data_IF_297201458646
#
_entry.id   IF_297201458646
#
_cell.length_a   1.000
_cell.length_b   1.000
_cell.length_c   1.000
_cell.angle_alpha   90.00
_cell.angle_beta   90.00
_cell.angle_gamma   90.00
#
_symmetry.space_group_name_H-M   'P 1'
#
loop_
_entity.id
_entity.type
_entity.pdbx_description
1 polymer ?
#
# COMPACT_ATOMS: atom_id res chain seq x y z
N UNK A 1 -7.80 26.45 10.13
CA UNK A 1 -7.82 25.91 9.08
C UNK A 1 -8.24 24.07 9.49
N UNK A 2 -8.77 23.04 9.29
CA UNK A 2 -8.55 21.93 9.97
C UNK A 2 -7.11 21.32 9.22
N UNK A 3 -6.64 20.89 9.95
CA UNK A 3 -4.95 20.31 9.47
C UNK A 3 -5.01 18.84 8.19
N UNK A 4 -6.47 18.56 7.90
CA UNK A 4 -6.20 17.73 6.90
C UNK A 4 -6.52 17.59 5.93
N UNK A 5 -7.72 19.28 5.22
CA UNK A 5 -7.68 19.58 4.58
C UNK A 5 -6.60 20.61 3.66
N UNK A 6 -5.67 21.38 4.72
CA UNK A 6 -4.57 21.75 4.96
C UNK A 6 -3.37 20.59 3.45
N UNK A 7 -3.31 19.61 4.23
CA UNK A 7 -2.70 18.80 4.00
C UNK A 7 -3.10 18.00 2.97
N UNK A 8 -4.46 17.98 2.40
CA UNK A 8 -4.94 17.55 0.92
C UNK A 8 -4.56 18.85 -0.33
N UNK A 9 -4.47 20.02 0.26
CA UNK A 9 -4.18 21.31 -0.58
C UNK A 9 -2.74 21.16 -0.89
N UNK A 10 -2.08 20.91 0.09
CA UNK A 10 -0.61 20.68 -0.45
C UNK A 10 -0.23 19.26 -1.03
N UNK A 11 -1.06 17.90 -1.11
CA UNK A 11 -1.22 17.09 -2.11
C UNK A 11 -0.53 15.80 -1.23
N UNK A 12 -0.29 16.18 0.02
CA UNK A 12 0.17 15.10 0.98
C UNK A 12 -1.05 14.10 1.15
N UNK A 13 -2.27 14.46 1.11
CA UNK A 13 -3.38 13.34 1.22
C UNK A 13 -4.27 13.29 0.09
N UNK A 14 -5.61 12.62 -0.14
CA UNK A 14 -6.54 12.60 -0.54
C UNK A 14 -7.92 12.62 0.52
N UNK A 15 -8.84 12.77 -0.14
CA UNK A 15 -10.54 12.79 0.11
C UNK A 15 -10.88 10.85 -0.16
N UNK A 16 -10.59 9.81 0.85
CA UNK A 16 -10.87 8.59 -0.01
C UNK A 16 -12.45 8.58 -0.60
N UNK A 17 -13.20 9.21 -0.23
CA UNK A 17 -14.22 9.29 -0.80
C UNK A 17 -14.96 10.39 -1.99
N UNK A 18 -13.80 10.41 -2.48
CA UNK A 18 -13.83 11.64 -3.80
C UNK A 18 -14.81 10.91 -4.75
N UNK A 19 -15.21 11.86 -5.66
CA UNK A 19 -16.23 11.38 -6.43
C UNK A 19 -15.58 12.61 -8.06
N UNK A 20 -14.72 11.85 -8.75
CA UNK A 20 -13.78 12.61 -9.98
C UNK A 20 -14.98 13.54 -10.65
N UNK A 21 -15.22 14.82 -10.84
CA UNK A 21 -15.31 16.06 -11.07
C UNK A 21 -16.09 16.04 -12.54
N UNK A 22 -16.33 15.04 -12.94
CA UNK A 22 -16.35 14.17 -14.81
C UNK A 22 -17.51 13.33 -14.29
N UNK A 23 -18.52 13.06 -12.65
CA UNK A 23 -19.32 12.46 -12.87
C UNK A 23 -19.60 10.92 -13.33
N UNK A 24 -18.25 10.57 -13.19
CA UNK A 24 -17.87 9.02 -13.87
C UNK A 24 -18.55 7.84 -12.80
N UNK A 25 -19.42 7.41 -12.48
CA UNK A 25 -19.87 6.25 -11.93
C UNK A 25 -18.19 5.57 -10.92
N UNK A 26 -17.82 5.28 -11.50
CA UNK A 26 -16.43 4.11 -11.42
C UNK A 26 -15.38 4.85 -10.79
N UNK A 27 -15.44 6.35 -10.42
CA UNK A 27 -14.16 7.39 -10.07
C UNK A 27 -13.95 7.45 -8.76
N UNK A 28 -14.76 6.14 -7.85
CA UNK A 28 -14.22 6.72 -6.46
C UNK A 28 -12.57 6.38 -6.37
N UNK A 29 -12.10 6.93 -5.28
CA UNK A 29 -11.01 6.38 -5.10
C UNK A 29 -10.25 5.59 -3.83
N UNK A 30 -11.58 4.99 -3.88
CA UNK A 30 -11.59 3.78 -2.91
C UNK A 30 -12.32 2.28 -3.00
N UNK A 31 -12.18 1.63 -3.01
CA UNK A 31 -12.07 0.27 -3.49
C UNK A 31 -13.40 -0.45 -2.28
N UNK A 32 -14.58 -1.18 -2.66
CA UNK A 32 -15.37 -1.65 -1.50
C UNK A 32 -14.78 -2.54 -0.36
N UNK A 33 -13.21 -3.08 -0.85
CA UNK A 33 -13.21 -3.50 0.07
C UNK A 33 -12.32 -2.75 1.59
N UNK A 34 -11.98 -1.61 1.07
CA UNK A 34 -11.35 -0.64 1.53
C UNK A 34 -12.63 -0.03 2.77
N UNK A 35 -13.77 0.44 1.90
CA UNK A 35 -14.72 0.68 2.09
C UNK A 35 -15.33 -0.09 3.54
N UNK A 36 -15.30 -1.30 3.41
CA UNK A 36 -15.86 -2.28 4.36
C UNK A 36 -14.88 -2.49 5.55
N UNK A 37 -13.57 -1.86 5.12
CA UNK A 37 -12.58 -1.79 6.18
C UNK A 37 -12.46 -0.83 6.96
N UNK A 38 -13.11 0.44 6.82
CA UNK A 38 -13.47 1.39 7.28
C UNK A 38 -14.43 1.97 8.59
N UNK A 39 -15.52 0.52 8.47
CA UNK A 39 -16.95 0.33 8.81
C UNK A 39 -16.52 -0.35 9.97
N UNK A 40 -17.42 0.27 11.23
CA UNK A 40 -17.48 -0.29 12.25
C UNK A 40 -18.52 -0.92 13.00
N UNK A 41 -18.70 -1.97 13.89
CA UNK A 41 -19.27 -3.14 13.93
C UNK A 41 -20.84 -2.96 13.97
N UNK A 42 -20.92 -1.65 14.75
CA UNK A 42 -22.12 -0.99 14.60
C UNK A 42 -23.09 -0.59 13.48
N UNK A 43 -21.88 0.19 12.52
CA UNK A 43 -22.50 0.56 11.15
C UNK A 43 -22.75 -0.58 10.02
N UNK A 44 -22.14 -1.75 10.45
CA UNK A 44 -22.32 -2.82 9.38
C UNK A 44 -23.52 -3.88 10.04
N UNK A 45 -23.99 -3.33 11.33
CA UNK A 45 -25.59 -3.55 11.53
C UNK A 45 -26.65 -2.76 11.30
N UNK A 46 -26.40 -1.19 11.08
CA UNK A 46 -27.15 -0.25 10.01
C UNK A 46 -27.20 -0.26 8.73
N UNK A 47 -25.88 -1.04 8.04
CA UNK A 47 -26.11 -1.10 6.79
C UNK A 47 -26.72 -2.52 6.41
N UNK A 48 -27.09 -3.07 6.96
CA UNK A 48 -27.14 -5.13 7.24
C UNK A 48 -29.23 -4.44 7.26
N UNK A 49 -29.49 -4.15 8.26
CA UNK A 49 -31.33 -3.35 8.49
C UNK A 49 -30.80 -3.14 6.87
N UNK A 50 -30.47 -1.84 6.18
CA UNK A 50 -31.33 -1.02 5.17
C UNK A 50 -31.21 -1.92 3.92
N UNK A 51 -30.15 -3.17 3.76
CA UNK A 51 -30.02 -4.02 3.03
C UNK A 51 -30.89 -4.96 3.15
N UNK A 52 -31.46 -5.21 3.90
CA UNK A 52 -32.40 -6.82 4.44
C UNK A 52 -31.20 -7.98 4.52
N UNK A 53 -30.12 -7.79 5.06
CA UNK A 53 -29.08 -8.67 5.03
C UNK A 53 -28.85 -9.72 7.16
N UNK A 54 -28.84 -10.80 6.81
CA UNK A 54 -28.82 -11.53 7.81
C UNK A 54 -27.52 -10.86 8.76
N UNK A 55 -27.66 -10.36 9.62
CA UNK A 55 -26.48 -10.22 10.54
C UNK A 55 -25.80 -11.35 11.46
N UNK A 56 -26.91 -12.36 11.33
CA UNK A 56 -26.06 -14.25 11.99
C UNK A 56 -25.18 -14.45 11.29
N UNK A 57 -24.70 -14.00 9.81
CA UNK A 57 -23.77 -15.01 9.07
C UNK A 57 -22.59 -14.28 9.23
N UNK A 58 -21.87 -13.63 10.24
CA UNK A 58 -20.97 -13.27 10.21
C UNK A 58 -20.18 -12.15 9.60
N UNK A 59 -19.11 -11.53 9.78
CA UNK A 59 -18.88 -9.86 8.86
C UNK A 59 -18.39 -10.81 7.37
N UNK A 60 -17.54 -11.73 6.94
CA UNK A 60 -17.02 -11.93 5.91
C UNK A 60 -18.27 -12.63 5.20
N UNK A 61 -19.19 -13.04 5.84
CA UNK A 61 -20.49 -13.39 5.44
C UNK A 61 -21.21 -12.31 4.87
N UNK A 62 -21.63 -11.21 5.18
CA UNK A 62 -22.07 -9.79 5.28
C UNK A 62 -20.98 -9.40 3.74
N UNK A 63 -19.94 -9.29 4.29
CA UNK A 63 -19.09 -8.64 3.15
C UNK A 63 -19.27 -9.00 2.10
N UNK A 64 -19.52 -10.65 1.51
CA UNK A 64 -19.96 -11.42 0.43
C UNK A 64 -21.34 -10.97 -0.60
N UNK A 65 -22.22 -10.98 0.32
CA UNK A 65 -23.56 -10.79 0.20
C UNK A 65 -23.33 -9.00 -0.12
N UNK A 66 -23.17 -8.14 1.04
CA UNK A 66 -23.08 -6.45 0.30
C UNK A 66 -22.32 -6.56 -1.16
N UNK A 67 -21.29 -7.82 -1.30
CA UNK A 67 -20.96 -7.56 -2.97
C UNK A 67 -21.88 -7.61 -3.80
N UNK A 68 -22.15 -9.07 -3.37
CA UNK A 68 -23.32 -9.92 -4.45
C UNK A 68 -24.68 -8.58 -4.67
N UNK A 69 -24.63 -7.79 -4.18
CA UNK A 69 -25.74 -6.93 -4.03
C UNK A 69 -25.52 -5.71 -5.05
N UNK A 70 -24.34 -5.35 -4.34
CA UNK A 70 -23.98 -4.27 -5.10
C UNK A 70 -23.54 -4.21 -6.51
N UNK A 71 -23.37 -5.45 -7.28
CA UNK A 71 -23.18 -6.05 -8.50
C UNK A 71 -24.65 -6.36 -9.24
N UNK A 72 -25.63 -6.39 -8.46
CA UNK A 72 -27.43 -6.59 -9.02
C UNK A 72 -27.67 -4.80 -9.53
N UNK A 73 -27.87 -4.89 -10.72
CA UNK A 73 -28.84 -3.87 -11.49
C UNK A 73 -29.98 -4.13 -10.88
N UNK A 74 -30.44 -2.71 -10.62
CA UNK A 74 -31.73 -2.48 -10.57
C UNK A 74 -32.83 -2.60 -11.64
N UNK A 75 -33.66 -2.13 -11.46
CA UNK A 75 -35.05 -2.18 -12.58
C UNK A 75 -34.57 -1.58 -13.48
N UNK A 76 -33.92 -0.42 -13.50
CA UNK A 76 -33.66 0.55 -14.10
C UNK A 76 -32.36 0.65 -14.52
N UNK A 77 -31.35 -0.56 -14.59
CA UNK A 77 -30.56 -0.93 -14.92
C UNK A 77 -28.88 -0.41 -14.26
N UNK A 78 -29.19 -0.07 -13.28
CA UNK A 78 -27.89 0.84 -12.42
C UNK A 78 -27.79 0.04 -11.44
N UNK A 79 -26.01 -0.10 -11.30
CA UNK A 79 -25.79 -0.85 -10.18
C UNK A 79 -25.55 -0.47 -8.94
N UNK A 80 -26.11 -1.02 -7.66
CA UNK A 80 -26.26 -0.49 -6.61
C UNK A 80 -25.00 -0.22 -5.85
N UNK A 81 -23.79 -0.71 -6.57
CA UNK A 81 -22.72 0.42 -5.82
C UNK A 81 -22.50 1.45 -5.19
N UNK A 82 -23.24 2.46 -5.90
CA UNK A 82 -23.26 3.78 -5.58
C UNK A 82 -23.64 4.21 -4.51
N UNK A 83 -24.88 3.32 -4.72
CA UNK A 83 -25.95 3.95 -3.44
C UNK A 83 -25.12 3.03 -2.06
N UNK A 84 -24.41 2.02 -2.42
CA UNK A 84 -23.50 1.36 -1.30
C UNK A 84 -22.46 2.12 -0.70
N UNK A 85 -21.54 2.80 -1.40
CA UNK A 85 -20.70 3.32 -1.21
C UNK A 85 -20.99 4.56 -0.46
N UNK A 86 -22.20 5.49 -0.99
CA UNK A 86 -23.04 6.61 -0.16
C UNK A 86 -23.04 6.13 1.24
N UNK A 87 -24.06 5.18 0.84
CA UNK A 87 -24.51 4.55 2.96
C UNK A 87 -23.16 4.51 3.81
N UNK A 88 -21.89 4.32 3.23
CA UNK A 88 -20.79 3.95 3.55
C UNK A 88 -20.23 5.70 4.18
N UNK A 89 -19.74 6.01 3.41
CA UNK A 89 -19.46 7.95 3.25
C UNK A 89 -20.56 8.44 4.56
N UNK A 90 -21.81 7.86 4.18
CA UNK A 90 -23.11 9.02 5.42
C UNK A 90 -22.50 8.30 6.67
N UNK A 91 -22.07 7.00 6.87
CA UNK A 91 -21.45 6.30 8.33
C UNK A 91 -20.33 6.43 8.44
N UNK A 92 -19.00 6.37 8.01
CA UNK A 92 -17.69 6.66 8.15
C UNK A 92 -17.66 8.17 8.40
N UNK A 93 -17.95 8.93 7.57
CA UNK A 93 -17.64 10.48 7.54
C UNK A 93 -16.76 10.85 6.07
N UNK A 94 -16.25 11.48 6.72
CA UNK A 94 -14.90 12.34 5.80
C UNK A 94 -13.87 11.29 5.99
N UNK A 95 -13.21 10.56 5.20
CA UNK A 95 -12.05 9.97 5.34
C UNK A 95 -11.08 10.46 4.55
N UNK A 96 -9.55 10.57 4.86
CA UNK A 96 -8.83 11.13 4.36
C UNK A 96 -7.47 9.81 4.20
N UNK A 97 -7.24 9.78 3.10
CA UNK A 97 -6.16 9.07 2.93
C UNK A 97 -4.87 9.32 2.04
N UNK A 98 -3.58 9.01 2.55
CA UNK A 98 -2.00 9.16 2.31
C UNK A 98 -1.35 8.90 0.93
N UNK A 99 -1.48 9.89 -0.25
CA UNK A 99 -1.20 9.71 -1.67
C UNK A 99 -0.60 8.85 -1.39
N UNK A 100 -0.16 7.86 -2.41
CA UNK A 100 0.65 6.46 -2.85
C UNK A 100 2.28 7.17 -2.96
N UNK A 101 2.20 8.12 -4.07
CA UNK A 101 3.38 9.18 -4.26
C UNK A 101 4.26 9.44 -3.26
N UNK A 102 3.36 10.42 -1.94
CA UNK A 102 3.80 10.79 -1.34
C UNK A 102 4.55 9.47 -0.03
N UNK A 103 3.57 8.56 -0.10
CA UNK A 103 4.24 7.43 0.88
C UNK A 103 5.80 6.69 0.53
N UNK A 104 5.90 6.53 -1.02
CA UNK A 104 6.83 6.10 -1.99
C UNK A 104 7.89 6.88 -1.41
N UNK A 105 7.73 8.42 -1.51
CA UNK A 105 8.73 9.58 -1.25
C UNK A 105 8.94 8.91 0.07
N UNK A 106 8.17 9.07 0.96
CA UNK A 106 9.05 9.20 2.45
C UNK A 106 9.42 7.44 2.62
N UNK A 107 9.32 6.32 1.92
CA UNK A 107 9.50 5.31 2.56
C UNK A 107 11.21 5.13 1.71
N UNK A 108 11.40 5.52 0.57
CA UNK A 108 12.56 5.77 -0.14
C UNK A 108 13.66 6.63 0.74
N UNK A 109 13.01 7.76 1.71
CA UNK A 109 13.85 8.99 2.47
C UNK A 109 14.09 7.46 3.79
N UNK A 110 13.24 6.81 4.25
CA UNK A 110 13.37 5.78 5.35
C UNK A 110 14.60 5.00 5.03
N UNK A 111 14.61 3.84 3.74
CA UNK A 111 15.07 3.16 2.69
C UNK A 111 16.44 3.40 2.82
N UNK A 112 17.39 4.86 2.72
CA UNK A 112 18.41 5.16 2.71
C UNK A 112 18.83 4.86 4.33
N UNK A 113 18.22 5.66 4.90
CA UNK A 113 18.69 5.69 6.47
C UNK A 113 19.00 4.69 7.06
N UNK A 114 17.66 3.37 7.05
CA UNK A 114 18.01 2.00 7.49
C UNK A 114 17.78 1.20 6.52
N UNK A 115 18.86 0.97 5.30
CA UNK A 115 18.68 0.26 4.24
C UNK A 115 18.36 -1.32 4.86
N UNK A 116 19.27 -1.47 6.26
CA UNK A 116 19.72 -2.95 7.11
C UNK A 116 18.30 -3.50 7.07
N UNK A 117 16.97 -2.58 7.07
CA UNK A 117 15.69 -2.98 7.94
C UNK A 117 15.05 -3.27 6.71
N UNK A 118 15.28 -3.28 5.60
CA UNK A 118 14.85 -3.51 4.06
C UNK A 118 15.27 -5.03 3.77
N UNK A 119 15.80 -5.80 4.48
CA UNK A 119 16.46 -6.88 4.49
C UNK A 119 14.87 -7.72 4.47
N UNK A 120 14.95 -8.98 3.51
CA UNK A 120 13.71 -9.83 3.49
C UNK A 120 13.48 -10.88 4.24
N UNK A 121 15.04 -11.42 5.16
CA UNK A 121 15.54 -11.70 6.20
C UNK A 121 14.51 -11.31 7.89
N UNK A 122 14.42 -10.14 7.66
CA UNK A 122 13.17 -9.29 8.80
C UNK A 122 12.55 -9.95 8.15
N UNK A 123 11.73 -9.74 7.38
CA UNK A 123 10.71 -9.61 6.38
C UNK A 123 9.94 -10.66 7.03
N UNK A 124 10.33 -11.80 6.84
CA UNK A 124 9.83 -13.47 6.54
C UNK A 124 9.60 -13.80 8.18
N UNK A 125 10.80 -13.07 9.18
CA UNK A 125 10.17 -13.06 10.66
C UNK A 125 8.89 -12.52 10.46
N UNK A 126 8.65 -10.97 9.99
CA UNK A 126 7.50 -10.09 10.58
C UNK A 126 6.81 -9.08 9.33
N UNK A 127 6.17 -10.47 8.37
CA UNK A 127 5.86 -9.76 6.86
C UNK A 127 4.97 -8.68 6.97
N UNK A 128 4.23 -8.12 7.91
CA UNK A 128 3.03 -6.89 8.29
C UNK A 128 3.79 -6.02 8.35
N UNK A 129 4.99 -5.76 9.19
CA UNK A 129 5.54 -4.89 10.42
C UNK A 129 6.89 -3.94 9.44
N UNK A 130 7.53 -4.44 8.43
CA UNK A 130 8.88 -3.90 8.14
C UNK A 130 8.86 -2.56 7.55
N UNK A 131 8.01 -1.76 7.39
CA UNK A 131 7.67 -0.63 7.02
C UNK A 131 7.65 0.12 8.10
N UNK A 132 6.33 -0.27 8.91
CA UNK A 132 5.88 0.39 10.37
C UNK A 132 6.92 0.21 10.93
N UNK A 133 7.63 -1.09 11.10
CA UNK A 133 8.91 -1.25 12.05
C UNK A 133 9.53 -0.06 11.61
N UNK A 134 9.92 0.40 10.20
CA UNK A 134 11.12 1.24 9.46
C UNK A 134 10.86 2.84 9.87
N UNK A 135 9.52 3.12 9.84
CA UNK A 135 9.08 4.77 10.39
C UNK A 135 8.96 4.82 12.17
N UNK A 136 8.38 4.05 12.78
CA UNK A 136 8.60 3.47 14.26
C UNK A 136 10.07 3.45 14.83
N UNK A 137 11.07 3.11 14.07
CA UNK A 137 12.28 2.87 14.23
C UNK A 137 13.54 4.22 14.41
N UNK A 138 13.11 5.31 13.00
CA UNK A 138 13.44 6.09 12.84
C UNK A 138 12.84 7.62 13.75
N UNK A 139 11.32 7.42 14.02
CA UNK A 139 10.75 8.14 15.28
C UNK A 139 11.43 7.70 16.31
N UNK A 140 11.61 6.85 16.68
CA UNK A 140 12.14 6.23 18.15
C UNK A 140 13.59 6.85 18.34
N UNK A 141 14.31 6.58 17.18
CA UNK A 141 15.13 7.46 17.30
C UNK A 141 15.67 8.27 17.09
N UNK A 142 14.68 8.99 16.37
CA UNK A 142 15.02 10.76 16.22
C UNK A 142 14.44 11.00 18.22
N UNK A 143 13.53 10.35 18.67
CA UNK A 143 12.90 11.14 20.23
C UNK A 143 14.40 10.44 20.79
N UNK A 144 15.23 9.26 21.04
CA UNK A 144 16.35 8.67 21.87
C UNK A 144 17.29 9.82 22.05
N UNK A 145 17.33 10.52 20.75
CA UNK A 145 19.10 11.44 20.38
C UNK A 145 18.13 12.80 21.43
N UNK A 146 17.21 13.31 20.70
CA UNK A 146 16.38 14.52 21.52
C UNK A 146 16.56 14.22 23.18
N UNK A 147 16.31 12.84 23.42
CA UNK A 147 16.36 12.78 25.03
C UNK A 147 18.10 12.45 25.08
N UNK A 148 18.99 12.94 24.36
CA UNK A 148 20.48 12.88 24.80
C UNK A 148 20.41 10.87 25.39
N UNK A 149 19.70 10.15 24.73
CA UNK A 149 19.98 8.28 25.26
C UNK A 149 20.64 7.69 24.35
N UNK A 150 20.47 8.30 22.54
CA UNK A 150 20.97 7.42 21.87
C UNK A 150 22.48 8.43 21.61
N UNK A 151 23.68 7.77 21.72
CA UNK A 151 24.66 8.57 20.70
C UNK A 151 25.42 7.52 20.24
N UNK A 152 25.34 8.31 18.99
CA UNK A 152 26.33 7.69 17.86
C UNK A 152 27.40 7.32 18.03
N UNK A 153 28.61 6.90 18.09
CA UNK A 153 29.54 6.64 17.99
C UNK A 153 30.58 7.53 16.33
N UNK A 154 30.82 8.51 16.84
CA UNK A 154 31.88 9.31 15.79
C UNK A 154 32.39 8.74 15.25
N UNK A 155 32.05 7.31 14.49
CA UNK A 155 33.20 6.91 13.01
C UNK A 155 33.60 7.82 12.35
N UNK A 156 34.22 8.76 12.17
CA UNK A 156 34.68 10.29 11.73
C UNK A 156 35.94 9.37 10.63
N UNK A 157 36.80 8.12 11.39
CA UNK A 157 38.02 8.10 10.74
C UNK A 157 37.28 6.83 9.54
N UNK A 158 36.27 6.87 8.71
CA UNK A 158 35.94 6.06 7.55
C UNK A 158 36.73 6.53 6.29
N UNK A 159 37.84 5.81 5.97
CA UNK A 159 38.45 5.88 4.87
C UNK A 159 37.71 4.92 4.13
N UNK A 160 36.43 5.68 4.09
CA UNK A 160 35.34 4.59 2.75
C UNK A 160 35.05 5.54 1.30
N UNK A 161 35.25 5.04 0.37
CA UNK A 161 34.53 5.44 -1.06
C UNK A 161 33.29 5.45 -0.87
N UNK A 162 32.36 6.72 -0.89
CA UNK A 162 31.14 6.91 -0.99
C UNK A 162 30.57 6.36 -1.91
N UNK A 163 30.33 4.77 -2.22
CA UNK A 163 29.75 3.93 -3.21
C UNK A 163 28.47 4.66 -3.48
N UNK A 164 27.97 5.01 -4.18
CA UNK A 164 26.55 4.95 -4.32
C UNK A 164 25.55 3.73 -4.65
N UNK A 165 24.97 3.62 -3.52
CA UNK A 165 24.10 2.43 -3.82
C UNK A 165 23.10 2.48 -5.15
N UNK A 166 22.67 3.76 -4.79
CA UNK A 166 21.47 4.36 -6.04
C UNK A 166 22.26 5.40 -6.87
N UNK A 167 21.50 5.36 -8.49
CA UNK A 167 22.41 5.95 -8.76
C UNK A 167 21.46 7.21 -9.31
N UNK A 168 19.83 7.20 -9.09
CA UNK A 168 19.06 8.29 -9.00
C UNK A 168 17.87 7.76 -8.20
N UNK A 169 16.72 8.88 -8.39
CA UNK A 169 15.49 8.99 -7.52
C UNK A 169 15.05 7.85 -7.57
N UNK A 170 14.84 8.05 -9.22
CA UNK A 170 13.76 6.96 -9.66
C UNK A 170 14.38 5.03 -9.63
N UNK A 171 15.86 5.10 -9.11
CA UNK A 171 15.98 3.54 -9.24
C UNK A 171 16.35 3.26 -7.77
N UNK A 172 16.02 4.06 -7.08
CA UNK A 172 15.66 4.56 -5.36
C UNK A 172 13.90 3.71 -4.83
N UNK A 173 13.51 4.43 -5.86
CA UNK A 173 11.55 4.00 -5.59
C UNK A 173 11.52 2.97 -6.38
N UNK A 174 12.12 2.44 -7.32
CA UNK A 174 11.99 1.32 -7.93
C UNK A 174 12.50 0.46 -7.04
N UNK A 175 13.56 0.23 -6.27
CA UNK A 175 14.01 -0.54 -5.39
C UNK A 175 12.88 -0.25 -4.03
N UNK A 176 12.43 0.55 -3.86
CA UNK A 176 11.15 0.41 -2.85
C UNK A 176 10.38 -0.35 -3.26
N UNK A 177 9.17 0.06 -4.23
CA UNK A 177 8.67 -0.65 -5.00
C UNK A 177 8.64 -1.72 -5.02
N UNK A 178 9.90 -2.94 -5.61
CA UNK A 178 10.03 -4.08 -5.66
C UNK A 178 10.06 -4.37 -3.99
N UNK A 179 10.43 -3.91 -3.23
CA UNK A 179 10.62 -4.49 -1.83
C UNK A 179 9.46 -4.53 -1.16
N UNK A 180 8.07 -3.42 -1.47
CA UNK A 180 6.78 -3.82 -1.31
C UNK A 180 6.38 -4.99 -1.75
N UNK A 181 6.66 -5.13 -3.68
CA UNK A 181 6.07 -6.41 -4.45
C UNK A 181 6.71 -8.05 -3.72
N UNK A 182 7.56 -7.85 -3.34
CA UNK A 182 8.22 -8.72 -2.45
C UNK A 182 7.82 -9.10 -1.22
N UNK A 183 7.69 -8.03 -0.02
CA UNK A 183 6.71 -7.91 1.18
C UNK A 183 5.20 -8.71 0.91
N UNK A 184 4.65 -8.57 -0.17
CA UNK A 184 3.07 -9.04 -0.48
C UNK A 184 2.89 -10.02 -0.75
N UNK A 185 4.32 -10.63 -1.93
CA UNK A 185 4.90 -12.41 -2.34
C UNK A 185 4.49 -13.09 -0.59
N UNK A 186 5.53 -12.35 0.28
CA UNK A 186 5.71 -13.18 1.54
C UNK A 186 4.37 -13.10 2.29
N UNK A 187 3.62 -12.04 2.58
CA UNK A 187 2.41 -12.12 3.18
C UNK A 187 1.24 -13.01 2.65
N UNK A 188 1.32 -13.78 1.20
CA UNK A 188 0.55 -14.39 0.75
C UNK A 188 1.20 -15.96 1.11
N UNK A 189 2.05 -16.05 0.95
CA UNK A 189 2.50 -17.40 1.34
C UNK A 189 2.25 -17.48 2.74
N UNK A 190 2.64 -17.09 3.72
CA UNK A 190 2.58 -16.79 5.21
C UNK A 190 1.17 -17.15 5.32
N UNK A 191 0.23 -16.76 4.56
CA UNK A 191 -1.56 -16.84 4.88
C UNK A 191 -1.64 -18.14 4.07
N UNK A 192 -0.69 -19.28 3.50
CA UNK A 192 -1.06 -19.88 2.56
C UNK A 192 -1.96 -19.83 1.60
N UNK A 193 -2.11 -18.66 1.21
CA UNK A 193 -3.01 -18.30 -0.08
C UNK A 193 -1.75 -18.86 -1.53
N UNK A 194 -1.47 -19.80 -2.01
CA UNK A 194 -0.52 -20.03 -2.80
C UNK A 194 -0.10 -19.77 -3.97
N UNK A 195 -2.36 -20.11 -4.22
CA UNK A 195 -2.18 -19.84 -5.87
C UNK A 195 -2.42 -18.11 -6.24
N UNK A 196 -2.99 -17.15 -5.61
CA UNK A 196 -2.65 -15.66 -5.59
C UNK A 196 -1.35 -15.66 -5.14
N UNK A 197 -0.52 -15.96 -4.66
CA UNK A 197 1.10 -15.74 -4.45
C UNK A 197 1.70 -16.45 -5.70
N UNK A 198 1.52 -16.89 -6.49
CA UNK A 198 1.60 -17.41 -7.60
C UNK A 198 1.28 -16.49 -9.10
N UNK A 199 0.00 -16.29 -8.67
CA UNK A 199 -0.44 -15.31 -9.65
C UNK A 199 0.36 -13.81 -9.77
N UNK A 200 0.54 -13.54 -8.44
CA UNK A 200 1.31 -11.92 -8.29
C UNK A 200 2.76 -12.45 -8.64
N UNK A 201 3.05 -13.80 -8.54
CA UNK A 201 4.52 -13.93 -9.10
C UNK A 201 4.99 -13.63 -10.57
N UNK A 202 3.73 -14.17 -10.79
CA UNK A 202 4.06 -13.98 -12.67
C UNK A 202 4.03 -12.77 -12.80
N UNK A 203 2.49 -11.70 -12.89
CA UNK A 203 2.29 -10.57 -12.92
C UNK A 203 3.98 -9.69 -12.56
N UNK A 204 4.19 -9.88 -11.37
CA UNK A 204 5.86 -9.08 -11.50
C UNK A 204 6.85 -9.29 -12.33
N UNK A 205 6.49 -10.82 -12.43
CA UNK A 205 8.13 -10.99 -13.41
C UNK A 205 7.72 -10.71 -14.75
N UNK A 206 6.46 -10.53 -15.33
CA UNK A 206 6.65 -9.87 -17.02
C UNK A 206 6.60 -8.63 -16.51
N UNK A 207 6.42 -7.74 -15.52
CA UNK A 207 6.74 -6.50 -15.37
C UNK A 207 8.02 -6.19 -15.03
N UNK A 208 9.10 -6.84 -14.18
CA UNK A 208 10.22 -6.89 -14.26
C UNK A 208 11.16 -7.27 -15.91
N UNK A 209 10.38 -8.13 -16.58
CA UNK A 209 10.75 -8.04 -18.14
C UNK A 209 10.63 -6.94 -18.56
N UNK A 210 9.45 -6.05 -19.14
CA UNK A 210 9.39 -5.02 -19.42
C UNK A 210 9.88 -3.34 -18.82
N UNK A 211 10.13 -3.68 -17.75
CA UNK A 211 10.59 -2.18 -16.88
C UNK A 211 12.27 -2.69 -16.95
N UNK A 212 12.97 -3.95 -17.19
CA UNK A 212 14.58 -3.31 -17.17
C UNK A 212 14.60 -4.48 -18.45
N UNK A 213 14.25 -5.12 -19.34
CA UNK A 213 14.96 -6.02 -20.23
C UNK A 213 13.98 -5.92 -21.75
N UNK A 214 13.15 -4.70 -21.37
CA UNK A 214 12.02 -4.56 -23.05
C UNK A 214 13.21 -3.31 -23.58
N UNK A 215 14.12 -2.74 -23.23
CA UNK A 215 15.51 -2.22 -23.30
C UNK A 215 16.45 -3.07 -24.08
N UNK A 216 16.21 -3.20 -25.48
CA UNK A 216 16.55 -4.24 -26.56
C UNK A 216 18.18 -4.24 -26.36
N UNK A 217 19.00 -3.62 -25.80
CA UNK A 217 20.52 -3.97 -26.14
C UNK A 217 21.06 -4.51 -24.79
N UNK A 218 20.68 -4.75 -23.76
CA UNK A 218 21.10 -5.26 -22.80
C UNK A 218 20.94 -6.84 -22.13
N UNK A 219 19.99 -7.21 -22.84
CA UNK A 219 19.44 -8.71 -22.62
C UNK A 219 20.50 -9.32 -23.45
N UNK A 220 20.95 -9.38 -24.67
CA UNK A 220 22.01 -10.07 -25.23
C UNK A 220 23.52 -9.61 -24.58
N UNK A 221 24.10 -8.88 -23.55
CA UNK A 221 25.05 -9.08 -22.76
C UNK A 221 24.95 -9.64 -21.37
N UNK A 222 23.36 -9.83 -21.00
CA UNK A 222 23.45 -11.04 -19.54
C UNK A 222 23.70 -12.51 -20.13
N UNK A 223 22.90 -12.35 -20.99
CA UNK A 223 22.86 -13.80 -21.49
C UNK A 223 24.71 -14.57 -22.07
N UNK A 224 25.82 -13.49 -22.41
CA UNK A 224 26.69 -13.59 -22.79
C UNK A 224 28.00 -14.07 -21.36
N UNK A 225 27.66 -12.99 -20.25
CA UNK A 225 27.94 -13.08 -18.52
C UNK A 225 27.72 -14.88 -18.02
N UNK A 226 26.36 -16.00 -18.42
CA UNK A 226 26.60 -16.79 -17.93
C UNK A 226 27.02 -18.15 -18.78
N UNK A 227 27.91 -17.75 -19.53
CA UNK A 227 28.48 -18.68 -20.33
C UNK A 227 30.35 -17.71 -20.30
N UNK A 228 31.28 -17.95 -19.14
CA UNK A 228 32.29 -17.52 -19.47
C UNK A 228 32.96 -17.94 -17.65
#
# INVERSE_FOLDING_TARGET
MPLFVELCENGFFEEAFSINENGDPNSSNITLDEAFNLLQVDDFKIICKKFHIDTRIGRQGIIRELKKHSIRKDVFGRCNLKHLLNCIKQLTGKCYRIKQDMLYFFNSFFSVYAPNLMDVGAAAIRPHQCYVDLCDQLIFSMLQRQAETLNFVNNLNLKYSLIGLFCDFDGLTRYVKAKYDEQRLVCLIDKSLFEEAKSVAAELKELFFKEFLDGEEDANKLKKLQFN
#
